data_IF_138123796894
#
_entry.id   IF_138123796894
#
_cell.length_a   1.000
_cell.length_b   1.000
_cell.length_c   1.000
_cell.angle_alpha   90.00
_cell.angle_beta   90.00
_cell.angle_gamma   90.00
#
_symmetry.space_group_name_H-M   'P 1'
#
loop_
_entity.id
_entity.type
_entity.pdbx_description
1 polymer ?
#
# COMPACT_ATOMS: atom_id res chain seq x y z
N UNK A 1 -22.89 -6.04 6.96
CA UNK A 1 -23.13 -6.37 8.41
C UNK A 1 -21.54 -6.66 8.81
N UNK A 2 -21.48 -5.74 9.56
CA UNK A 2 -20.00 -6.18 10.01
C UNK A 2 -19.97 -6.90 11.26
N UNK A 3 -19.02 -7.85 11.03
CA UNK A 3 -18.90 -8.76 12.12
C UNK A 3 -18.45 -8.62 13.12
N UNK A 4 -18.60 -9.38 14.41
CA UNK A 4 -17.75 -8.77 15.67
C UNK A 4 -16.47 -9.33 15.81
N UNK A 5 -15.96 -10.49 15.03
CA UNK A 5 -14.78 -11.21 14.86
C UNK A 5 -13.66 -9.80 13.95
N UNK A 6 -14.18 -9.09 13.17
CA UNK A 6 -13.48 -8.38 12.45
C UNK A 6 -12.75 -7.11 13.70
N UNK A 7 -13.82 -6.89 14.32
CA UNK A 7 -13.92 -5.48 15.27
C UNK A 7 -12.81 -5.59 15.91
N UNK A 8 -13.42 -6.85 16.70
CA UNK A 8 -12.22 -7.34 17.77
C UNK A 8 -10.84 -7.93 17.16
N UNK A 9 -10.53 -8.84 16.11
CA UNK A 9 -9.41 -8.63 15.29
C UNK A 9 -8.46 -7.05 14.85
N UNK A 10 -9.28 -6.39 14.72
CA UNK A 10 -8.54 -5.05 14.25
C UNK A 10 -8.20 -4.52 15.67
N UNK A 11 -9.18 -4.27 16.60
CA UNK A 11 -8.84 -3.78 17.85
C UNK A 11 -7.50 -4.38 18.58
N UNK A 12 -7.67 -5.77 18.55
CA UNK A 12 -6.39 -6.48 19.48
C UNK A 12 -5.06 -6.41 18.24
N UNK A 13 -5.06 -6.10 16.51
CA UNK A 13 -3.85 -5.73 16.22
C UNK A 13 -3.50 -4.18 16.83
N UNK A 14 -4.35 -3.12 16.73
CA UNK A 14 -4.44 -2.07 17.44
C UNK A 14 -3.35 -1.82 18.42
N UNK A 15 -4.00 -2.51 19.66
CA UNK A 15 -3.56 -2.71 20.63
C UNK A 15 -1.91 -3.09 21.19
N UNK A 16 -1.67 -4.08 20.24
CA UNK A 16 -0.81 -5.01 20.43
C UNK A 16 0.63 -3.58 19.89
N UNK A 17 0.35 -3.20 18.83
CA UNK A 17 1.22 -2.08 18.07
C UNK A 17 1.00 -0.74 18.57
N UNK A 18 0.54 -0.52 19.78
CA UNK A 18 -0.07 0.56 20.54
C UNK A 18 1.10 0.84 21.69
N UNK A 19 1.97 0.08 22.19
CA UNK A 19 2.89 -0.19 23.60
C UNK A 19 4.29 0.51 22.82
N UNK A 20 4.84 0.32 21.87
CA UNK A 20 6.19 1.11 20.97
C UNK A 20 5.33 2.13 20.09
N UNK A 21 4.31 2.15 19.72
CA UNK A 21 3.90 2.88 18.84
C UNK A 21 4.44 4.63 19.40
N UNK A 22 5.33 5.36 18.19
CA UNK A 22 5.19 6.84 18.52
C UNK A 22 4.39 7.22 18.91
N UNK A 23 4.32 8.43 20.01
CA UNK A 23 2.71 9.11 20.48
C UNK A 23 2.20 9.88 19.32
N UNK A 24 2.98 10.16 18.01
CA UNK A 24 2.72 10.58 16.81
C UNK A 24 1.61 9.88 15.91
N UNK A 25 1.13 8.34 16.81
CA UNK A 25 0.97 7.88 15.88
C UNK A 25 -0.80 7.07 16.77
N UNK A 26 -1.12 7.87 17.66
CA UNK A 26 -2.28 7.42 18.39
C UNK A 26 -3.57 7.67 18.18
N UNK A 27 -4.90 7.45 17.87
CA UNK A 27 -5.81 6.95 17.14
C UNK A 27 -6.56 8.71 17.18
N UNK A 28 -6.87 8.85 18.23
CA UNK A 28 -6.88 10.54 18.23
C UNK A 28 -5.85 11.76 17.54
N UNK A 29 -4.85 11.48 17.17
CA UNK A 29 -4.03 12.16 16.18
C UNK A 29 -4.15 11.95 14.59
N UNK A 30 -4.85 10.88 14.25
CA UNK A 30 -5.15 10.76 12.94
C UNK A 30 -5.26 11.93 11.87
N UNK A 31 -5.99 12.70 12.14
CA UNK A 31 -6.81 13.67 11.91
C UNK A 31 -5.62 14.93 11.61
N UNK A 32 -4.73 15.12 12.47
CA UNK A 32 -3.69 15.98 12.93
C UNK A 32 -2.86 15.38 12.21
N UNK A 33 -2.59 14.12 11.95
CA UNK A 33 -1.27 13.18 11.42
C UNK A 33 -1.74 13.92 9.59
N UNK A 34 -2.35 13.55 9.41
CA UNK A 34 -3.12 13.97 7.54
C UNK A 34 -2.47 14.81 7.53
N UNK A 35 -3.28 16.03 8.41
CA UNK A 35 -2.53 17.64 7.88
C UNK A 35 -1.69 17.91 7.98
N UNK A 36 -1.17 17.31 8.99
CA UNK A 36 0.53 17.87 9.12
C UNK A 36 1.23 16.80 7.82
N UNK A 37 1.20 15.93 7.48
CA UNK A 37 1.85 15.63 6.31
C UNK A 37 1.47 15.62 4.80
N UNK A 38 -0.01 16.46 4.92
CA UNK A 38 -0.12 17.72 3.74
C UNK A 38 0.50 18.47 3.87
N UNK A 39 0.58 19.49 4.66
CA UNK A 39 1.13 20.28 4.89
C UNK A 39 2.65 20.24 4.54
N UNK A 40 3.70 19.16 5.08
CA UNK A 40 4.76 18.94 5.11
C UNK A 40 5.07 18.50 3.61
N UNK A 41 4.39 18.08 2.45
CA UNK A 41 4.05 17.43 1.74
C UNK A 41 4.39 19.09 0.26
N UNK A 42 3.30 19.61 0.99
CA UNK A 42 3.21 20.63 -0.16
C UNK A 42 3.98 22.20 0.32
N UNK A 43 5.52 21.87 1.16
CA UNK A 43 6.42 22.63 1.67
C UNK A 43 7.67 21.93 0.79
N UNK A 44 7.35 20.59 -0.03
CA UNK A 44 8.74 20.48 -0.59
C UNK A 44 8.74 20.82 -2.23
N UNK A 45 10.06 20.77 -2.80
CA UNK A 45 10.24 21.18 -4.21
C UNK A 45 9.78 20.18 -4.93
N UNK A 46 9.39 18.97 -4.60
CA UNK A 46 8.96 17.93 -5.23
C UNK A 46 7.48 17.46 -5.56
N UNK A 47 6.59 18.76 -4.58
CA UNK A 47 5.28 18.44 -4.06
C UNK A 47 4.57 17.84 -5.37
N UNK A 48 4.36 18.40 -6.58
CA UNK A 48 3.63 17.55 -7.76
C UNK A 48 3.88 16.56 -7.83
N UNK A 49 5.10 15.48 -7.67
CA UNK A 49 5.54 14.71 -7.96
C UNK A 49 5.30 13.48 -7.37
N UNK A 50 5.22 14.41 -5.80
CA UNK A 50 4.27 13.44 -4.74
C UNK A 50 3.38 12.84 -4.87
N UNK A 51 2.51 14.37 -5.09
CA UNK A 51 0.95 14.03 -5.20
C UNK A 51 0.46 13.18 -6.32
N UNK A 52 1.48 13.51 -7.06
CA UNK A 52 1.28 12.62 -8.57
C UNK A 52 0.97 10.75 -8.31
N UNK A 53 2.79 10.30 -7.26
CA UNK A 53 2.59 9.45 -6.71
C UNK A 53 1.87 9.33 -6.24
N UNK A 54 0.71 9.83 -5.57
CA UNK A 54 -0.37 9.29 -4.15
C UNK A 54 -1.36 9.40 -5.17
N UNK A 55 -1.66 10.05 -6.06
CA UNK A 55 -2.71 9.51 -7.29
C UNK A 55 -2.73 8.56 -8.20
N UNK A 56 -1.17 8.16 -8.32
CA UNK A 56 -0.99 7.05 -9.26
C UNK A 56 -0.16 5.97 -8.70
N UNK A 57 -0.18 5.30 -7.88
CA UNK A 57 0.29 4.33 -6.35
C UNK A 57 1.45 3.19 -7.43
N UNK A 58 2.71 3.41 -7.34
CA UNK A 58 3.70 2.83 -8.43
C UNK A 58 3.10 1.45 -7.98
N UNK A 59 2.23 1.13 -7.25
CA UNK A 59 1.80 -0.35 -7.45
C UNK A 59 0.54 -0.27 -6.96
N UNK A 60 -0.29 -1.06 -8.46
CA UNK A 60 -1.62 -1.26 -8.56
C UNK A 60 -1.43 -2.91 -7.93
N UNK A 61 -2.15 -3.36 -6.93
CA UNK A 61 -2.31 -5.03 -6.70
C UNK A 61 -3.44 -5.03 -7.82
N UNK A 62 -3.25 -6.50 -8.63
CA UNK A 62 -4.19 -6.89 -9.06
C UNK A 62 -4.10 -8.40 -9.13
N UNK A 63 -5.23 -9.35 -8.39
CA UNK A 63 -5.44 -10.34 -8.75
C UNK A 63 -5.46 -11.09 -10.03
N UNK A 64 -4.45 -11.55 -10.83
CA UNK A 64 -4.35 -12.10 -11.62
C UNK A 64 -4.85 -13.36 -11.88
N UNK A 65 -5.01 -14.07 -12.75
CA UNK A 65 -4.76 -15.63 -12.52
C UNK A 65 -3.78 -16.38 -14.15
N UNK A 66 -3.09 -16.92 -13.98
CA UNK A 66 -2.05 -17.31 -14.90
C UNK A 66 -2.35 -19.20 -14.17
N UNK A 67 -2.55 -19.77 -15.53
CA UNK A 67 -2.44 -20.84 -16.27
C UNK A 67 -1.31 -21.23 -16.20
N UNK A 68 -0.67 -22.21 -15.22
CA UNK A 68 0.78 -23.21 -15.51
C UNK A 68 0.63 -24.34 -15.62
N UNK A 69 0.91 -25.06 -16.52
CA UNK A 69 1.35 -26.24 -16.65
C UNK A 69 2.07 -27.11 -15.80
N UNK A 70 1.78 -28.61 -15.21
CA UNK A 70 1.83 -28.54 -14.27
C UNK A 70 3.43 -29.50 -14.66
N UNK A 71 3.22 -30.38 -15.49
CA UNK A 71 4.38 -30.82 -16.76
C UNK A 71 4.20 -31.04 -17.67
N UNK A 72 5.16 -31.15 -18.45
CA UNK A 72 5.50 -30.95 -19.74
C UNK A 72 4.58 -31.96 -20.82
N UNK A 73 3.77 -31.93 -21.35
CA UNK A 73 3.07 -32.81 -21.75
C UNK A 73 1.77 -33.09 -21.36
N UNK A 74 1.45 -32.76 -19.89
CA UNK A 74 -0.05 -32.96 -19.59
C UNK A 74 -1.07 -31.90 -20.04
N UNK A 75 -2.39 -32.07 -19.72
CA UNK A 75 -3.45 -31.72 -19.44
C UNK A 75 -3.90 -31.47 -18.97
N UNK A 76 -3.58 -31.16 -17.70
CA UNK A 76 -4.25 -30.49 -16.30
C UNK A 76 -2.88 -29.28 -16.71
N UNK A 77 -3.83 -28.67 -16.33
CA UNK A 77 -3.54 -26.59 -16.08
C UNK A 77 -4.19 -26.33 -14.54
N UNK A 78 -2.89 -26.04 -13.87
CA UNK A 78 -3.10 -25.48 -12.31
C UNK A 78 -3.35 -23.94 -12.62
N UNK A 79 -4.30 -23.31 -12.09
CA UNK A 79 -4.65 -21.93 -12.12
C UNK A 79 -4.04 -21.37 -11.04
N UNK A 80 -3.24 -20.53 -10.94
CA UNK A 80 -2.56 -19.67 -9.80
C UNK A 80 -2.94 -18.24 -9.59
N UNK A 81 -3.44 -17.87 -8.55
CA UNK A 81 -3.70 -16.66 -8.62
C UNK A 81 -2.26 -15.63 -7.86
N UNK A 82 -2.01 -14.95 -8.81
CA UNK A 82 -0.90 -13.85 -8.65
C UNK A 82 -1.07 -12.54 -8.19
N UNK A 83 -0.28 -12.23 -7.49
CA UNK A 83 -0.37 -10.12 -7.32
C UNK A 83 0.77 -9.79 -8.06
N UNK A 84 -0.09 -9.06 -9.32
CA UNK A 84 0.49 -8.50 -10.38
C UNK A 84 1.02 -7.05 -10.01
N UNK A 85 2.15 -6.54 -9.86
CA UNK A 85 2.42 -5.27 -9.88
C UNK A 85 3.10 -4.38 -10.80
N UNK A 86 2.12 -3.86 -11.08
CA UNK A 86 2.50 -3.02 -12.52
C UNK A 86 3.18 -1.56 -11.81
N UNK A 87 4.33 -1.65 -12.44
CA UNK A 87 5.48 -0.56 -11.93
C UNK A 87 5.11 0.82 -12.60
N UNK A 88 3.97 1.96 -12.21
CA UNK A 88 3.34 2.92 -12.82
C UNK A 88 4.04 4.02 -12.59
N UNK A 89 5.36 4.33 -12.50
CA UNK A 89 6.19 5.22 -12.32
C UNK A 89 7.75 5.11 -12.32
N UNK A 90 8.03 5.50 -13.04
CA UNK A 90 9.17 6.09 -14.10
C UNK A 90 10.19 5.83 -13.29
N UNK A 91 11.75 5.58 -13.97
CA UNK A 91 13.16 5.60 -13.21
C UNK A 91 13.14 6.87 -12.99
N UNK A 92 12.98 7.96 -14.04
CA UNK A 92 13.81 9.23 -14.18
C UNK A 92 12.45 10.06 -13.19
N UNK A 93 11.68 9.49 -12.53
CA UNK A 93 10.72 10.34 -11.68
C UNK A 93 11.20 10.02 -9.91
N UNK A 94 11.55 8.78 -10.01
CA UNK A 94 12.62 7.63 -8.68
C UNK A 94 13.99 9.01 -8.62
N UNK A 95 14.35 9.35 -9.68
CA UNK A 95 15.86 10.05 -9.84
C UNK A 95 15.82 11.52 -9.38
N UNK A 96 14.21 12.25 -9.71
CA UNK A 96 13.93 12.88 -9.16
C UNK A 96 13.00 13.87 -7.63
N UNK A 97 12.92 12.46 -7.12
CA UNK A 97 12.22 12.31 -6.03
C UNK A 97 13.48 12.22 -5.18
N UNK A 98 14.75 12.25 -5.42
CA UNK A 98 15.88 11.45 -4.73
C UNK A 98 16.96 12.53 -4.78
N UNK A 99 16.65 13.55 -5.62
CA UNK A 99 17.45 14.74 -6.20
C UNK A 99 17.27 16.17 -4.48
#
# INVERSE_FOLDING_TARGET
>A
MQTQTSNTLHNAIMEAGGKDRPPMLAPGNYIQWKSIIKRYIDTKPNHELIHYCLKNPPYKYTWADKTVLICKGSSVTKTETYMETYKNVSQDIRDQLNA
#
